data_IF_975127404770
#
_entry.id   IF_975127404770
#
_cell.length_a   1.000
_cell.length_b   1.000
_cell.length_c   1.000
_cell.angle_alpha   90.00
_cell.angle_beta   90.00
_cell.angle_gamma   90.00
#
_symmetry.space_group_name_H-M   'P 1'
#
loop_
_entity.id
_entity.type
_entity.pdbx_description
1 polymer ?
#
# COMPACT_ATOMS: atom_id res chain seq x y z
N UNK A 1 30.78 -27.70 -49.70
CA UNK A 1 30.62 -26.37 -48.83
C UNK A 1 29.51 -26.43 -48.07
N UNK A 2 30.21 -26.02 -46.82
CA UNK A 2 29.92 -26.53 -45.59
C UNK A 2 28.74 -25.21 -45.22
N UNK A 3 27.26 -25.53 -45.35
CA UNK A 3 26.68 -24.13 -44.89
C UNK A 3 26.66 -24.33 -43.07
N UNK A 4 27.28 -22.81 -42.69
CA UNK A 4 27.76 -22.59 -41.16
C UNK A 4 26.63 -22.66 -40.38
N UNK A 5 26.55 -23.49 -39.02
CA UNK A 5 25.36 -23.86 -38.29
C UNK A 5 25.36 -22.82 -37.54
N UNK A 6 23.84 -22.02 -37.63
CA UNK A 6 23.11 -21.08 -37.14
C UNK A 6 23.44 -21.07 -35.42
N UNK A 7 24.24 -20.14 -35.30
CA UNK A 7 24.41 -20.03 -33.79
C UNK A 7 23.30 -19.60 -33.11
N UNK A 8 22.65 -20.55 -31.86
CA UNK A 8 21.68 -20.13 -31.17
C UNK A 8 21.56 -18.47 -30.85
N UNK A 9 20.02 -18.41 -31.08
CA UNK A 9 19.58 -16.79 -30.34
C UNK A 9 19.99 -16.70 -29.65
N UNK A 10 20.86 -16.17 -28.56
CA UNK A 10 20.89 -15.90 -27.03
C UNK A 10 19.02 -15.12 -27.23
N UNK A 11 18.10 -15.87 -26.18
CA UNK A 11 16.63 -15.10 -25.80
C UNK A 11 17.08 -13.92 -25.24
N UNK A 12 16.84 -12.91 -26.64
CA UNK A 12 16.60 -11.11 -25.86
C UNK A 12 15.21 -11.00 -25.77
N UNK A 13 14.99 -10.63 -24.98
CA UNK A 13 13.67 -10.70 -24.53
C UNK A 13 13.48 -8.75 -24.76
N UNK A 14 12.67 -7.99 -25.93
CA UNK A 14 12.99 -7.15 -25.95
C UNK A 14 11.96 -6.13 -25.12
N UNK A 15 11.67 -5.19 -24.29
CA UNK A 15 10.23 -4.71 -23.59
C UNK A 15 10.35 -3.71 -25.01
N UNK A 16 10.61 -3.23 -26.05
CA UNK A 16 10.32 -2.39 -27.23
C UNK A 16 8.46 -2.28 -27.16
N UNK A 17 8.05 -3.90 -27.28
CA UNK A 17 6.74 -4.49 -27.81
C UNK A 17 5.92 -3.52 -26.60
N UNK A 18 6.48 -3.34 -25.21
CA UNK A 18 6.14 -2.39 -24.31
C UNK A 18 5.53 -0.93 -23.89
N UNK A 19 6.86 -0.64 -24.56
CA UNK A 19 7.02 0.66 -25.16
C UNK A 19 6.72 1.37 -25.68
N UNK A 20 6.30 0.37 -26.99
CA UNK A 20 5.54 0.79 -27.83
C UNK A 20 4.32 0.50 -27.62
N UNK A 21 3.91 -0.09 -26.92
CA UNK A 21 2.31 -0.54 -26.21
C UNK A 21 1.73 0.50 -25.18
N UNK A 22 -0.02 -0.01 -25.10
CA UNK A 22 -0.15 1.76 -23.94
C UNK A 22 0.19 0.62 -22.61
N UNK A 23 2.00 1.18 -22.09
CA UNK A 23 2.32 -0.11 -21.12
C UNK A 23 2.98 1.28 -19.96
N UNK A 24 3.00 0.99 -18.32
CA UNK A 24 4.25 1.72 -17.85
C UNK A 24 5.65 0.94 -17.26
N UNK A 25 6.21 1.07 -18.17
CA UNK A 25 7.57 0.37 -17.78
C UNK A 25 8.17 0.92 -17.02
N UNK A 26 8.79 0.28 -15.84
CA UNK A 26 9.11 0.64 -14.33
C UNK A 26 10.31 0.52 -14.59
N UNK A 27 11.54 0.22 -15.57
CA UNK A 27 12.73 -0.52 -15.45
C UNK A 27 13.71 1.06 -17.01
N UNK A 28 14.52 1.23 -16.84
CA UNK A 28 14.98 2.48 -17.37
C UNK A 28 15.32 1.26 -18.58
N UNK A 29 16.01 0.18 -18.58
CA UNK A 29 16.68 -0.70 -19.30
C UNK A 29 15.51 -0.93 -20.98
N UNK A 30 16.35 -0.98 -21.80
CA UNK A 30 15.53 -1.32 -23.30
C UNK A 30 15.06 -2.59 -23.71
N UNK A 31 16.57 -3.39 -23.73
CA UNK A 31 16.67 -4.78 -23.96
C UNK A 31 17.53 -5.48 -22.78
N UNK A 32 16.20 -7.16 -22.30
CA UNK A 32 17.19 -7.92 -21.42
C UNK A 32 17.69 -8.88 -22.44
N UNK A 33 19.19 -9.25 -21.87
CA UNK A 33 19.98 -10.80 -22.09
C UNK A 33 19.55 -11.61 -21.15
N UNK A 34 19.25 -12.84 -21.56
CA UNK A 34 19.23 -14.06 -20.52
C UNK A 34 20.92 -14.05 -20.12
N UNK A 35 20.84 -13.89 -18.46
CA UNK A 35 21.88 -14.59 -17.86
C UNK A 35 22.62 -15.52 -18.18
N UNK A 36 21.70 -16.59 -17.95
CA UNK A 36 21.80 -18.21 -18.00
C UNK A 36 21.26 -18.83 -18.34
N UNK A 37 21.62 -20.12 -18.64
CA UNK A 37 20.34 -21.14 -18.90
C UNK A 37 19.31 -21.51 -17.86
N UNK A 38 19.76 -20.76 -16.56
CA UNK A 38 19.03 -21.39 -15.35
C UNK A 38 18.29 -20.22 -15.16
N UNK A 39 17.97 -19.48 -15.66
CA UNK A 39 17.30 -18.11 -15.61
C UNK A 39 16.12 -17.59 -16.27
N UNK A 40 15.14 -17.67 -16.41
CA UNK A 40 14.20 -16.87 -17.21
C UNK A 40 13.62 -15.45 -16.86
N UNK A 41 13.56 -14.79 -18.01
CA UNK A 41 13.15 -13.74 -17.37
C UNK A 41 12.04 -13.76 -17.97
N UNK A 42 11.10 -13.30 -16.84
CA UNK A 42 9.40 -13.12 -16.66
C UNK A 42 9.04 -11.32 -16.59
N UNK A 43 7.76 -11.20 -17.26
CA UNK A 43 7.39 -9.76 -17.34
C UNK A 43 6.05 -9.93 -16.39
N UNK A 44 5.96 -9.53 -15.55
CA UNK A 44 4.49 -9.41 -14.69
C UNK A 44 3.72 -7.95 -14.91
N UNK A 45 2.90 -7.93 -15.39
CA UNK A 45 1.59 -7.34 -15.72
C UNK A 45 1.10 -6.70 -14.37
N UNK A 46 1.23 -5.58 -13.86
CA UNK A 46 0.35 -5.08 -12.33
C UNK A 46 -0.61 -3.90 -12.33
N UNK A 47 -1.88 -4.31 -12.54
CA UNK A 47 -3.06 -3.30 -12.63
C UNK A 47 -3.41 -2.63 -11.55
N UNK A 48 -2.98 -1.12 -11.60
CA UNK A 48 -3.50 -0.15 -10.65
C UNK A 48 -4.89 0.85 -10.61
N UNK A 49 -5.89 0.56 -10.23
CA UNK A 49 -7.29 1.40 -10.15
C UNK A 49 -7.08 2.62 -10.06
N UNK A 50 -6.96 3.54 -11.22
CA UNK A 50 -7.31 4.78 -11.15
C UNK A 50 -8.67 5.38 -10.68
N UNK A 51 -9.21 4.17 -10.06
CA UNK A 51 -10.34 4.69 -9.22
C UNK A 51 -9.67 5.14 -7.56
N UNK A 52 -9.67 6.50 -7.11
CA UNK A 52 -9.89 6.30 -5.63
C UNK A 52 -10.95 5.39 -4.84
N UNK A 53 -11.30 5.38 -4.74
CA UNK A 53 -12.78 4.34 -4.10
C UNK A 53 -12.15 2.74 -4.16
N UNK A 54 -11.56 2.52 -5.21
CA UNK A 54 -10.64 0.94 -4.91
C UNK A 54 -9.35 0.91 -4.03
N UNK A 55 -8.72 2.05 -3.22
CA UNK A 55 -7.86 2.13 -2.53
C UNK A 55 -5.98 2.52 -3.46
N UNK A 56 -6.41 2.40 -4.42
CA UNK A 56 -4.89 1.90 -5.12
C UNK A 56 -4.34 3.30 -5.30
N UNK A 57 -5.07 4.24 -5.31
CA UNK A 57 -5.02 5.63 -5.46
C UNK A 57 -5.29 6.67 -4.83
N UNK A 58 -4.94 7.72 -4.78
CA UNK A 58 -5.30 9.60 -4.15
C UNK A 58 -5.62 10.57 -5.07
N UNK A 59 -6.65 11.05 -4.89
CA UNK A 59 -6.41 12.53 -5.66
C UNK A 59 -5.47 13.44 -4.86
N UNK A 60 -4.75 13.98 -5.69
CA UNK A 60 -3.72 15.33 -5.33
C UNK A 60 -4.10 16.66 -5.85
N UNK A 61 -4.40 16.57 -6.53
CA UNK A 61 -5.08 17.83 -7.17
C UNK A 61 -5.64 17.62 -8.44
N UNK A 62 -5.97 18.91 -9.19
CA UNK A 62 -5.99 18.97 -10.40
C UNK A 62 -4.98 19.72 -11.13
N UNK A 63 -4.70 19.35 -12.71
CA UNK A 63 -4.07 20.46 -13.64
C UNK A 63 -4.78 20.70 -14.50
N UNK A 64 -4.81 21.65 -15.19
CA UNK A 64 -5.90 22.34 -16.59
C UNK A 64 -4.73 21.61 -17.83
N UNK A 65 -5.20 20.99 -18.80
CA UNK A 65 -4.70 20.62 -19.92
C UNK A 65 -6.21 21.05 -20.96
N UNK A 66 -5.73 21.89 -22.00
CA UNK A 66 -6.35 22.88 -22.23
C UNK A 66 -7.76 23.40 -22.39
N UNK A 67 -8.88 23.17 -22.61
CA UNK A 67 -9.57 23.59 -21.94
C UNK A 67 -10.46 22.84 -20.98
N UNK A 68 -9.98 21.74 -20.31
CA UNK A 68 -10.51 21.02 -19.11
C UNK A 68 -9.46 20.97 -18.22
N UNK A 69 -9.97 20.03 -16.67
CA UNK A 69 -9.29 20.00 -16.08
C UNK A 69 -9.29 18.11 -15.69
N UNK A 70 -8.00 17.88 -15.47
CA UNK A 70 -7.52 16.45 -15.53
C UNK A 70 -7.59 16.11 -13.73
N UNK A 71 -7.87 15.46 -12.94
CA UNK A 71 -7.51 14.92 -11.98
C UNK A 71 -6.26 14.33 -12.15
N UNK A 72 -5.03 14.86 -11.15
CA UNK A 72 -3.65 14.50 -10.60
C UNK A 72 -4.05 13.22 -9.29
N UNK A 73 -3.44 12.00 -9.99
CA UNK A 73 -3.77 10.83 -9.06
C UNK A 73 -2.10 10.75 -7.99
N UNK A 74 -2.10 10.39 -7.18
CA UNK A 74 -0.78 9.43 -6.54
C UNK A 74 -1.20 7.92 -5.68
N UNK A 75 0.14 7.09 -6.32
CA UNK A 75 -0.40 5.96 -5.85
C UNK A 75 -0.28 5.81 -4.32
N UNK A 76 -1.21 4.80 -3.84
CA UNK A 76 -1.03 4.74 -2.51
C UNK A 76 -0.22 3.34 -2.22
N UNK A 77 0.15 3.21 -0.44
CA UNK A 77 0.80 2.33 -0.31
C UNK A 77 0.42 0.71 -0.46
N UNK A 78 -0.83 0.89 -0.72
CA UNK A 78 -1.48 -0.68 -1.20
C UNK A 78 -0.87 -0.70 -2.99
N UNK A 79 -1.09 -0.01 -3.49
CA UNK A 79 -0.33 0.43 -4.88
C UNK A 79 1.40 0.17 -5.26
N UNK A 80 2.12 0.99 -4.31
CA UNK A 80 3.59 0.59 -4.10
C UNK A 80 3.96 -1.01 -3.80
N UNK A 81 2.98 -1.35 -3.07
CA UNK A 81 2.98 -2.57 -2.31
C UNK A 81 3.01 -4.15 -3.49
N UNK A 82 2.00 -3.69 -4.27
CA UNK A 82 1.65 -4.56 -5.50
C UNK A 82 2.67 -4.31 -6.15
N UNK A 83 3.33 -3.47 -6.69
CA UNK A 83 4.20 -3.12 -7.63
C UNK A 83 5.62 -3.53 -6.67
N UNK A 84 6.10 -3.52 -5.61
CA UNK A 84 6.86 -4.06 -4.46
C UNK A 84 7.11 -5.68 -4.96
N UNK A 85 5.63 -5.86 -4.76
CA UNK A 85 5.79 -8.04 -4.37
C UNK A 85 6.15 -8.08 -6.23
N UNK A 86 5.92 -7.60 -7.02
CA UNK A 86 5.64 -8.43 -8.47
C UNK A 86 7.29 -7.72 -8.63
N UNK A 87 8.24 -6.74 -8.28
CA UNK A 87 9.34 -6.50 -8.43
C UNK A 87 10.38 -7.49 -7.92
N UNK A 88 9.95 -8.12 -6.70
CA UNK A 88 10.39 -9.19 -6.26
C UNK A 88 11.30 -8.15 -4.81
N UNK A 89 10.98 -7.28 -4.80
CA UNK A 89 12.15 -6.54 -3.93
C UNK A 89 12.01 -7.05 -2.20
N UNK A 90 13.44 -6.94 -2.03
CA UNK A 90 13.77 -7.80 -0.90
C UNK A 90 14.45 -6.76 0.73
N UNK A 91 14.04 -7.29 1.68
CA UNK A 91 13.91 -6.55 2.46
C UNK A 91 15.45 -6.70 3.67
N UNK A 92 16.37 -5.94 3.71
CA UNK A 92 17.23 -6.25 5.10
C UNK A 92 16.83 -5.78 6.28
N UNK A 93 15.86 -6.90 7.25
CA UNK A 93 15.15 -6.96 8.21
C UNK A 93 16.19 -6.38 9.40
N UNK A 94 17.56 -6.50 9.45
CA UNK A 94 18.47 -5.77 10.42
C UNK A 94 19.19 -4.52 10.67
N UNK A 95 18.94 -4.00 8.69
CA UNK A 95 19.32 -1.98 8.70
C UNK A 95 18.03 -2.00 8.22
N UNK A 96 17.17 -2.32 8.12
CA UNK A 96 15.69 -1.61 8.29
C UNK A 96 15.00 -1.69 9.35
N UNK A 97 15.41 -0.47 10.15
CA UNK A 97 15.00 -0.10 11.67
C UNK A 97 15.03 1.43 11.97
N UNK A 98 14.63 1.72 13.02
CA UNK A 98 15.09 3.09 13.60
C UNK A 98 16.01 3.62 13.80
N UNK A 99 16.28 4.47 13.83
CA UNK A 99 17.87 5.05 13.74
C UNK A 99 17.79 6.13 15.15
N UNK A 100 16.58 7.02 15.39
CA UNK A 100 16.88 7.93 16.21
C UNK A 100 15.00 7.77 16.71
N UNK A 101 14.89 7.68 18.15
CA UNK A 101 13.44 8.37 18.52
C UNK A 101 13.64 8.51 19.69
N UNK A 102 12.41 10.12 19.62
CA UNK A 102 12.04 10.97 20.88
C UNK A 102 10.92 10.94 20.95
N UNK A 103 10.14 11.60 22.08
CA UNK A 103 8.84 11.84 21.79
C UNK A 103 8.60 12.55 20.97
N UNK A 104 9.16 13.78 20.48
CA UNK A 104 8.40 14.57 19.33
C UNK A 104 9.31 14.25 18.05
N UNK A 105 10.38 12.93 17.82
CA UNK A 105 11.44 13.31 17.09
C UNK A 105 11.06 11.54 16.41
N UNK A 106 11.24 10.90 15.20
CA UNK A 106 11.80 9.71 14.58
C UNK A 106 12.39 10.02 13.00
N UNK A 107 13.07 9.71 13.23
CA UNK A 107 14.40 8.80 12.11
C UNK A 107 13.75 7.41 11.80
N UNK A 108 14.17 7.24 10.75
CA UNK A 108 13.84 5.29 10.39
C UNK A 108 14.45 5.27 9.19
N UNK A 109 14.91 4.39 9.06
CA UNK A 109 15.58 3.76 7.94
C UNK A 109 15.48 2.07 7.14
N UNK A 110 15.21 2.19 6.05
CA UNK A 110 14.91 1.01 5.33
C UNK A 110 15.63 0.62 4.24
N UNK A 111 16.15 -0.50 4.30
CA UNK A 111 17.09 -0.98 3.46
C UNK A 111 16.24 -1.88 2.37
N UNK A 112 16.32 -2.11 1.58
CA UNK A 112 15.69 -3.11 0.36
C UNK A 112 16.23 -3.13 -1.01
N UNK A 113 16.25 -4.29 -1.66
CA UNK A 113 17.11 -4.55 -2.97
C UNK A 113 16.34 -4.93 -3.68
N UNK A 114 16.76 -5.22 -5.34
CA UNK A 114 16.02 -5.54 -6.34
C UNK A 114 17.03 -6.57 -7.10
N UNK A 115 16.77 -7.61 -7.70
CA UNK A 115 17.49 -8.10 -8.83
C UNK A 115 17.20 -7.77 -9.96
N UNK A 116 18.35 -6.99 -10.70
CA UNK A 116 18.59 -6.50 -12.05
C UNK A 116 18.31 -7.47 -12.73
N UNK A 117 18.31 -7.11 -13.99
CA UNK A 117 17.56 -8.34 -15.44
C UNK A 117 19.44 -8.76 -15.68
N UNK A 118 20.56 -8.31 -14.93
CA UNK A 118 21.64 -9.11 -15.69
C UNK A 118 22.31 -9.96 -13.89
N UNK A 119 21.22 -10.17 -13.11
CA UNK A 119 21.64 -11.10 -12.15
C UNK A 119 21.81 -10.11 -10.47
N UNK A 120 22.52 -9.11 -11.29
CA UNK A 120 23.17 -8.35 -10.08
C UNK A 120 22.17 -7.77 -8.97
N UNK A 121 22.03 -7.87 -7.61
CA UNK A 121 21.63 -7.35 -6.64
C UNK A 121 22.07 -5.85 -6.48
N UNK A 122 20.79 -4.84 -6.47
CA UNK A 122 20.73 -3.48 -6.45
C UNK A 122 20.37 -2.92 -5.04
N UNK A 123 21.17 -2.82 -3.85
CA UNK A 123 20.39 -3.08 -2.13
C UNK A 123 20.41 -1.19 -2.78
N UNK A 124 19.63 -0.56 -1.74
CA UNK A 124 18.98 0.76 -1.65
C UNK A 124 18.93 1.03 -0.59
N UNK A 125 19.03 2.29 -0.15
CA UNK A 125 18.89 2.74 1.54
C UNK A 125 18.13 3.90 1.54
N UNK A 126 16.86 4.19 2.08
CA UNK A 126 16.28 5.31 2.41
C UNK A 126 15.95 5.80 3.80
N UNK A 127 15.46 7.04 4.17
CA UNK A 127 15.43 7.44 5.61
C UNK A 127 14.25 8.14 5.13
N UNK A 128 13.46 8.10 6.33
CA UNK A 128 12.37 9.22 6.34
C UNK A 128 12.14 9.55 7.90
N UNK A 129 12.37 10.95 8.13
CA UNK A 129 12.05 11.81 9.43
C UNK A 129 11.17 12.22 9.51
N UNK A 130 10.39 12.51 10.61
CA UNK A 130 9.81 13.18 11.40
C UNK A 130 9.58 13.94 12.43
N UNK A 131 9.19 14.98 12.86
CA UNK A 131 9.65 15.84 13.56
C UNK A 131 8.36 17.01 14.17
N UNK A 132 7.43 16.33 14.98
CA UNK A 132 6.43 17.26 15.44
C UNK A 132 6.40 18.51 15.91
N UNK A 133 7.61 18.69 16.13
CA UNK A 133 7.94 20.38 16.47
C UNK A 133 7.20 21.30 15.21
N UNK A 134 8.16 20.72 14.24
CA UNK A 134 7.49 21.50 12.86
C UNK A 134 6.28 21.28 12.48
N UNK A 135 5.56 20.47 12.69
CA UNK A 135 4.53 19.84 12.18
C UNK A 135 3.69 20.51 13.52
N UNK A 136 3.79 20.50 14.42
CA UNK A 136 3.07 21.64 15.69
C UNK A 136 2.94 23.19 15.04
N UNK A 137 4.13 23.46 14.19
CA UNK A 137 4.11 24.87 14.01
C UNK A 137 2.97 24.86 12.70
N UNK A 138 3.29 24.09 11.70
CA UNK A 138 2.55 24.17 10.41
C UNK A 138 1.10 24.07 10.79
N UNK A 139 0.77 23.23 11.87
CA UNK A 139 -0.54 22.76 12.02
C UNK A 139 -1.46 24.22 12.74
N UNK A 140 -0.41 24.67 13.61
CA UNK A 140 -0.90 26.32 14.07
C UNK A 140 -1.37 27.28 13.62
N UNK A 141 -0.59 27.35 12.30
CA UNK A 141 -0.20 28.19 11.56
C UNK A 141 -1.71 27.65 10.47
N UNK A 142 -2.26 27.24 9.95
CA UNK A 142 -2.73 26.71 8.74
C UNK A 142 -3.97 26.58 10.05
N UNK A 143 -4.30 26.67 11.34
CA UNK A 143 -5.62 26.69 12.06
C UNK A 143 -5.84 27.78 12.07
N UNK A 144 -5.10 28.56 12.77
CA UNK A 144 -5.13 29.78 13.04
C UNK A 144 -5.23 30.88 11.90
N UNK A 145 -5.17 30.46 10.57
CA UNK A 145 -5.64 31.04 9.29
C UNK A 145 -7.26 30.58 9.11
N UNK A 146 -7.17 29.67 9.33
CA UNK A 146 -8.74 28.92 9.10
C UNK A 146 -9.80 29.44 10.53
N UNK A 147 -9.15 30.01 11.95
CA UNK A 147 -10.42 30.10 13.01
C UNK A 147 -10.36 31.50 12.35
N UNK A 148 -9.44 32.05 12.03
CA UNK A 148 -9.51 33.87 11.67
C UNK A 148 -10.47 34.44 10.31
N UNK A 149 -10.47 33.19 9.35
CA UNK A 149 -11.73 33.22 7.99
C UNK A 149 -12.98 32.80 8.56
N UNK A 150 -12.83 32.30 9.39
CA UNK A 150 -14.26 31.49 10.62
C UNK A 150 -14.82 32.61 11.46
N UNK A 151 -13.92 33.00 11.97
CA UNK A 151 -14.13 34.33 12.64
C UNK A 151 -15.46 35.36 12.23
N UNK A 152 -14.51 36.04 10.77
CA UNK A 152 -14.92 36.88 10.09
C UNK A 152 -16.46 36.64 9.42
N UNK A 153 -16.80 35.28 9.27
CA UNK A 153 -18.38 34.61 8.29
C UNK A 153 -19.13 34.75 9.66
N UNK A 154 -20.75 35.14 9.75
CA UNK A 154 -21.43 35.09 11.01
C UNK A 154 -21.41 33.34 10.88
N UNK A 155 -21.75 32.62 9.90
CA UNK A 155 -22.76 31.59 9.94
C UNK A 155 -21.42 30.46 10.56
N UNK A 156 -20.06 30.58 10.18
CA UNK A 156 -18.91 29.46 10.32
C UNK A 156 -18.34 30.33 11.39
N UNK A 157 -18.83 31.17 12.19
CA UNK A 157 -18.40 31.52 13.44
C UNK A 157 -18.78 30.52 14.58
N UNK A 158 -20.40 30.07 14.19
CA UNK A 158 -20.98 29.40 15.51
C UNK A 158 -19.75 27.87 15.27
N UNK A 159 -19.06 27.47 14.55
CA UNK A 159 -17.76 26.40 14.55
C UNK A 159 -16.68 26.68 15.47
N UNK A 160 -16.65 27.80 15.91
CA UNK A 160 -15.61 28.00 16.96
C UNK A 160 -15.86 27.74 18.54
N UNK A 161 -17.06 27.48 18.60
CA UNK A 161 -17.76 26.89 20.18
C UNK A 161 -17.63 28.09 20.81
N UNK A 162 -17.58 29.56 20.61
CA UNK A 162 -17.43 30.54 21.49
C UNK A 162 -15.76 30.97 22.16
N UNK A 163 -15.25 29.76 21.63
CA UNK A 163 -13.72 30.00 21.77
C UNK A 163 -12.85 31.45 20.77
N UNK A 164 -11.77 32.20 21.58
CA UNK A 164 -11.26 33.10 20.44
C UNK A 164 -10.83 31.77 19.35
N UNK A 165 -10.40 32.65 18.11
CA UNK A 165 -9.24 31.40 16.79
C UNK A 165 -8.45 31.34 17.26
N UNK A 166 -7.94 32.03 18.75
CA UNK A 166 -6.36 31.10 19.02
C UNK A 166 -6.64 30.21 19.70
N UNK A 167 -7.44 30.02 20.73
CA UNK A 167 -7.77 28.87 21.78
C UNK A 167 -8.43 27.53 20.59
N UNK A 168 -8.96 28.00 19.46
CA UNK A 168 -9.41 26.96 18.53
C UNK A 168 -8.40 26.49 18.04
N UNK A 169 -7.59 27.49 17.44
CA UNK A 169 -6.26 26.52 16.67
C UNK A 169 -5.38 25.88 17.98
N UNK A 170 -5.38 26.01 18.83
CA UNK A 170 -4.28 25.62 19.70
C UNK A 170 -5.06 23.94 20.30
N UNK A 171 -6.51 23.85 20.35
CA UNK A 171 -7.45 22.70 20.63
C UNK A 171 -7.28 22.10 19.40
N UNK A 172 -7.60 22.19 18.43
CA UNK A 172 -7.15 21.49 16.77
C UNK A 172 -5.72 21.08 16.80
N UNK A 173 -4.99 21.83 17.03
CA UNK A 173 -3.48 21.14 16.58
C UNK A 173 -3.49 19.96 17.74
N UNK A 174 -3.55 20.39 19.05
CA UNK A 174 -3.64 19.88 20.18
C UNK A 174 -3.76 17.95 19.66
N UNK A 175 -5.47 17.72 19.33
CA UNK A 175 -6.20 17.16 19.20
C UNK A 175 -5.14 15.73 17.74
N UNK A 176 -4.86 17.01 16.81
CA UNK A 176 -4.28 16.30 15.66
C UNK A 176 -2.77 16.25 16.26
N UNK A 177 -1.73 16.50 16.48
CA UNK A 177 -0.64 16.43 17.52
C UNK A 177 -0.65 14.81 18.02
N UNK A 178 -1.75 14.55 18.89
CA UNK A 178 -2.01 13.19 19.86
C UNK A 178 -2.05 12.09 18.40
N UNK A 179 -2.78 12.00 17.32
CA UNK A 179 -2.77 11.19 16.22
C UNK A 179 -1.34 11.23 15.71
N UNK A 180 -0.70 11.81 15.10
CA UNK A 180 0.81 12.10 14.70
C UNK A 180 1.81 11.12 16.01
N UNK A 181 1.29 11.48 17.40
CA UNK A 181 2.33 11.07 18.43
C UNK A 181 1.95 9.25 18.46
N UNK A 182 0.67 9.01 18.38
CA UNK A 182 0.35 7.64 18.04
C UNK A 182 0.91 6.87 16.84
N UNK A 183 1.11 7.63 16.00
CA UNK A 183 1.03 6.33 14.80
C UNK A 183 2.45 7.16 14.09
N UNK A 184 3.35 8.23 14.67
CA UNK A 184 4.83 8.50 14.28
C UNK A 184 5.54 7.67 13.04
N UNK A 185 5.63 6.54 14.63
CA UNK A 185 6.65 5.46 14.35
C UNK A 185 6.29 4.82 12.96
N UNK A 186 5.16 3.85 12.85
CA UNK A 186 4.36 3.45 11.53
C UNK A 186 4.68 4.24 10.61
N UNK A 187 4.47 5.14 10.81
CA UNK A 187 4.73 6.50 9.60
C UNK A 187 5.94 6.96 8.82
N UNK A 188 6.93 6.96 9.77
CA UNK A 188 8.33 6.82 9.46
C UNK A 188 8.51 5.55 8.63
N UNK A 189 8.89 4.39 9.35
CA UNK A 189 8.66 3.05 8.56
C UNK A 189 7.87 2.96 7.41
N UNK A 190 6.90 3.31 6.97
CA UNK A 190 6.14 3.35 5.61
C UNK A 190 6.91 4.31 4.36
N UNK A 191 6.73 5.28 5.14
CA UNK A 191 8.03 6.26 4.34
C UNK A 191 9.04 6.13 4.16
N UNK A 192 9.62 5.50 5.17
CA UNK A 192 11.25 5.13 4.49
C UNK A 192 10.87 3.89 3.53
N UNK A 193 10.09 2.78 3.64
CA UNK A 193 9.99 1.95 2.40
C UNK A 193 9.76 2.14 1.15
N UNK A 194 8.57 3.24 1.32
CA UNK A 194 7.69 3.24 0.19
C UNK A 194 9.15 4.30 -0.82
N UNK A 195 10.07 4.83 -0.28
CA UNK A 195 10.68 5.82 -0.68
C UNK A 195 11.96 4.92 -1.47
N UNK A 196 12.11 3.65 -0.35
CA UNK A 196 13.04 2.53 -1.07
C UNK A 196 12.25 2.02 -2.78
N UNK A 197 11.28 1.71 -2.55
CA UNK A 197 10.08 1.07 -3.54
C UNK A 197 10.17 2.20 -5.01
N UNK A 198 10.02 3.79 -4.92
CA UNK A 198 9.76 4.53 -5.60
C UNK A 198 11.18 4.60 -6.52
N UNK A 199 12.24 4.50 -6.18
CA UNK A 199 13.81 4.75 -6.17
C UNK A 199 13.80 3.65 -6.82
N UNK A 200 13.90 2.40 -6.14
CA UNK A 200 14.35 1.01 -6.85
C UNK A 200 13.54 0.95 -8.34
N UNK A 201 11.95 1.44 -8.47
CA UNK A 201 10.87 1.24 -9.87
C UNK A 201 11.05 2.69 -10.57
N UNK A 202 11.92 3.58 -10.17
CA UNK A 202 11.68 4.72 -10.68
C UNK A 202 10.00 5.14 -10.95
N UNK A 203 8.95 4.96 -9.86
CA UNK A 203 8.03 5.81 -10.15
C UNK A 203 7.82 7.05 -10.06
N UNK A 204 6.95 7.30 -11.27
CA UNK A 204 6.43 8.66 -10.76
C UNK A 204 5.41 9.31 -9.48
N UNK A 205 6.15 10.32 -9.11
CA UNK A 205 4.75 10.80 -7.89
C UNK A 205 3.49 10.84 -8.47
N UNK A 206 2.64 11.43 -9.73
CA UNK A 206 1.87 11.62 -9.76
C UNK A 206 1.90 11.53 -11.10
N UNK A 207 0.23 10.80 -11.71
CA UNK A 207 -0.43 10.17 -12.43
C UNK A 207 -1.75 10.79 -13.04
N UNK A 208 -2.05 11.09 -13.90
CA UNK A 208 -2.90 11.52 -14.88
C UNK A 208 -4.12 10.20 -14.53
N UNK A 209 -5.56 9.82 -14.69
CA UNK A 209 -5.96 8.95 -15.16
C UNK A 209 -6.23 7.93 -16.33
N UNK A 210 -5.50 8.61 -17.22
CA UNK A 210 -5.77 8.28 -18.23
C UNK A 210 -3.69 7.17 -18.74
N UNK A 211 -2.75 7.83 -17.65
CA UNK A 211 -1.85 7.03 -17.50
C UNK A 211 -1.83 6.06 -16.63
N UNK A 212 -2.84 6.13 -15.90
CA UNK A 212 -3.10 4.81 -14.83
C UNK A 212 -4.25 3.04 -15.66
N UNK A 213 -4.75 3.85 -16.39
CA UNK A 213 -5.46 2.98 -17.39
C UNK A 213 -4.50 2.22 -18.04
N UNK A 214 -3.15 2.22 -17.80
CA UNK A 214 -2.02 1.54 -19.04
C UNK A 214 -1.56 0.67 -17.77
N UNK A 215 -1.31 -0.55 -17.70
CA UNK A 215 -0.95 -1.86 -16.50
C UNK A 215 0.63 -1.22 -16.62
N UNK A 216 0.96 -1.24 -15.30
CA UNK A 216 2.63 -1.69 -14.82
C UNK A 216 3.29 -2.76 -15.34
N UNK A 217 4.44 -2.21 -16.30
CA UNK A 217 5.14 -3.86 -16.84
C UNK A 217 6.14 -3.85 -15.51
N UNK A 218 6.56 -4.55 -14.63
CA UNK A 218 7.83 -5.28 -14.55
C UNK A 218 8.24 -6.50 -14.70
N UNK A 219 9.48 -6.33 -14.75
CA UNK A 219 10.03 -7.13 -15.66
C UNK A 219 10.77 -8.11 -14.10
N UNK A 220 11.09 -9.03 -14.22
CA UNK A 220 11.77 -10.01 -13.12
C UNK A 220 12.49 -11.23 -13.36
N UNK A 221 13.51 -11.63 -12.97
CA UNK A 221 14.59 -12.22 -13.94
C UNK A 221 14.55 -13.75 -12.16
N UNK A 222 13.85 -14.86 -13.01
CA UNK A 222 13.55 -15.85 -11.81
C UNK A 222 14.06 -17.07 -12.60
N UNK A 223 14.83 -18.15 -11.42
CA UNK A 223 15.39 -18.92 -11.28
C UNK A 223 14.55 -20.43 -12.26
N UNK A 224 14.51 -20.29 -13.35
CA UNK A 224 13.95 -21.19 -13.81
C UNK A 224 14.68 -22.33 -14.95
N UNK A 225 15.69 -23.29 -14.62
CA UNK A 225 16.15 -23.95 -15.10
C UNK A 225 15.33 -24.63 -16.27
N UNK A 226 16.12 -24.67 -17.71
CA UNK A 226 15.21 -25.84 -18.31
C UNK A 226 16.03 -26.90 -18.07
N UNK A 227 14.56 -27.80 -17.66
CA UNK A 227 14.90 -29.15 -17.42
C UNK A 227 14.37 -30.02 -18.31
N UNK A 228 14.48 -29.77 -19.73
CA UNK A 228 14.14 -30.48 -20.87
C UNK A 228 15.75 -30.79 -21.32
N UNK A 229 16.76 -29.89 -21.01
CA UNK A 229 18.16 -30.10 -21.50
C UNK A 229 18.83 -31.24 -20.01
N UNK A 230 19.08 -32.53 -20.59
CA UNK A 230 19.84 -33.34 -19.85
C UNK A 230 21.00 -32.96 -18.94
N UNK A 231 21.78 -31.91 -19.63
CA UNK A 231 22.77 -31.37 -18.68
C UNK A 231 22.37 -30.43 -17.84
N UNK A 232 21.35 -30.04 -17.96
CA UNK A 232 21.05 -28.69 -17.03
C UNK A 232 20.47 -29.27 -15.73
N UNK A 233 19.16 -30.18 -15.90
CA UNK A 233 19.00 -31.34 -15.12
C UNK A 233 20.08 -32.03 -14.25
N UNK A 234 21.12 -32.66 -14.74
CA UNK A 234 22.41 -33.41 -14.25
C UNK A 234 23.30 -32.00 -13.57
N UNK A 235 23.03 -30.73 -13.91
CA UNK A 235 24.04 -29.72 -12.80
C UNK A 235 22.77 -29.49 -12.07
N UNK A 236 21.81 -29.32 -12.19
CA UNK A 236 20.97 -29.18 -11.08
C UNK A 236 20.62 -29.41 -9.57
N UNK A 237 21.11 -31.44 -10.40
CA UNK A 237 20.51 -32.49 -9.39
C UNK A 237 22.06 -32.77 -8.87
N UNK A 238 23.32 -32.49 -9.28
CA UNK A 238 24.62 -32.78 -8.65
C UNK A 238 24.76 -31.37 -7.81
N UNK A 239 24.31 -30.43 -8.15
CA UNK A 239 24.40 -28.87 -7.24
C UNK A 239 23.79 -29.24 -6.17
N UNK A 240 22.12 -29.99 -6.32
CA UNK A 240 21.46 -29.70 -5.35
C UNK A 240 21.38 -30.46 -4.39
N UNK A 241 22.26 -31.88 -4.90
CA UNK A 241 22.41 -32.93 -3.53
C UNK A 241 23.89 -31.91 -2.75
N UNK A 242 24.91 -31.25 -3.14
CA UNK A 242 25.84 -31.09 -2.87
C UNK A 242 25.63 -29.84 -1.34
N UNK A 243 24.40 -28.74 -2.27
CA UNK A 243 23.66 -27.68 -1.37
C UNK A 243 22.65 -28.30 0.01
N UNK A 244 22.36 -29.49 -0.24
CA UNK A 244 21.57 -30.08 0.85
C UNK A 244 22.37 -30.84 1.60
N UNK A 245 23.45 -31.43 1.13
CA UNK A 245 24.65 -31.82 2.07
C UNK A 245 25.26 -31.42 2.89
N UNK A 246 25.56 -30.06 2.31
CA UNK A 246 26.18 -29.11 3.17
C UNK A 246 25.26 -28.31 3.94
N UNK A 247 23.81 -28.26 3.43
CA UNK A 247 22.92 -27.70 4.65
C UNK A 247 22.31 -28.83 5.74
N UNK A 248 22.46 -30.22 5.96
CA UNK A 248 21.92 -30.94 6.17
C UNK A 248 22.41 -31.86 6.78
N UNK A 249 24.50 -31.81 6.44
CA UNK A 249 25.44 -32.76 6.86
C UNK A 249 25.11 -34.45 5.89
N UNK A 250 25.75 -35.19 5.89
CA UNK A 250 26.39 -36.04 5.12
C UNK A 250 24.97 -37.29 5.63
N UNK A 251 24.56 -37.38 6.85
CA UNK A 251 23.66 -38.34 6.68
C UNK A 251 22.11 -38.12 6.57
N UNK A 252 21.78 -37.55 5.02
CA UNK A 252 20.70 -36.95 4.86
C UNK A 252 20.87 -38.10 3.39
N UNK A 253 22.35 -38.17 2.83
CA UNK A 253 22.41 -38.74 1.61
C UNK A 253 22.79 -40.01 1.79
N UNK A 254 22.84 -41.07 2.48
CA UNK A 254 23.07 -42.18 2.99
C UNK A 254 21.86 -43.52 3.76
N UNK A 255 20.47 -43.56 3.12
CA UNK A 255 19.96 -44.49 3.41
C UNK A 255 18.61 -44.03 3.97
N UNK A 256 17.19 -44.57 3.44
CA UNK A 256 15.97 -44.48 3.49
C UNK A 256 15.47 -43.40 3.21
N UNK A 257 14.73 -42.92 2.17
CA UNK A 257 13.39 -42.61 2.31
C UNK A 257 12.25 -43.62 2.72
N UNK A 258 12.34 -43.47 4.04
CA UNK A 258 11.51 -43.97 5.31
C UNK A 258 10.35 -42.63 5.07
N UNK A 259 9.43 -42.58 4.39
CA UNK A 259 8.29 -41.61 4.41
C UNK A 259 8.22 -41.79 6.69
N UNK A 260 7.90 -40.42 7.11
CA UNK A 260 8.18 -40.95 8.86
C UNK A 260 6.67 -42.11 8.69
N UNK A 261 7.36 -43.01 9.28
CA UNK A 261 5.57 -43.89 9.96
C UNK A 261 4.56 -43.13 10.37
N UNK A 262 3.23 -43.17 9.74
CA UNK A 262 2.24 -42.69 9.84
C UNK A 262 1.91 -42.89 11.79
N UNK A 263 2.82 -43.60 12.31
CA UNK A 263 2.76 -43.52 13.52
C UNK A 263 3.56 -42.74 14.63
N UNK A 264 3.85 -41.55 14.00
CA UNK A 264 4.71 -40.58 15.12
C UNK A 264 3.83 -39.36 14.09
N UNK A 265 2.68 -39.46 13.84
CA UNK A 265 1.96 -38.06 13.50
C UNK A 265 0.22 -38.53 14.69
N UNK A 266 0.30 -39.43 15.33
CA UNK A 266 -0.67 -39.49 16.19
C UNK A 266 0.01 -38.89 17.59
N UNK A 267 1.19 -39.17 17.82
CA UNK A 267 1.24 -38.76 19.27
C UNK A 267 1.65 -36.91 19.33
N UNK A 268 1.82 -36.37 17.91
CA UNK A 268 1.54 -34.55 18.20
C UNK A 268 0.75 -34.43 18.47
N UNK A 269 -0.75 -34.75 18.57
CA UNK A 269 -1.89 -34.21 18.67
C UNK A 269 -3.00 -35.20 19.81
N UNK A 270 -2.27 -35.85 21.08
CA UNK A 270 -2.90 -36.37 21.90
C UNK A 270 -3.70 -34.98 22.30
N UNK A 271 -4.65 -34.49 21.92
CA UNK A 271 -5.61 -33.52 22.91
C UNK A 271 -6.48 -33.80 24.23
N UNK A 272 -5.49 -34.47 24.98
CA UNK A 272 -5.83 -34.35 26.65
C UNK A 272 -4.91 -34.45 27.40
N UNK A 273 -3.71 -33.65 27.28
CA UNK A 273 -3.12 -32.29 27.95
C UNK A 273 -3.33 -31.59 28.22
N UNK A 274 -4.26 -31.05 28.12
CA UNK A 274 -4.48 -29.65 28.75
C UNK A 274 -5.70 -30.05 29.56
N UNK A 275 -5.71 -30.32 30.58
CA UNK A 275 -6.46 -30.58 32.09
C UNK A 275 -6.50 -28.84 31.98
N UNK A 276 -7.66 -28.21 32.00
CA UNK A 276 -8.22 -26.96 32.43
C UNK A 276 -7.75 -26.86 34.06
N UNK A 277 -7.09 -26.17 33.92
CA UNK A 277 -7.23 -25.61 35.59
C UNK A 277 -8.12 -24.86 35.21
N UNK A 278 -8.85 -24.57 36.65
CA UNK A 278 -10.37 -23.98 36.78
C UNK A 278 -9.69 -22.17 37.00
N UNK A 279 -9.81 -21.69 35.92
CA UNK A 279 -9.80 -20.33 36.65
C UNK A 279 -10.60 -19.40 37.51
N UNK A 280 -10.48 -19.28 38.48
CA UNK A 280 -12.04 -18.82 39.13
C UNK A 280 -12.25 -17.70 38.78
N UNK A 281 -13.32 -17.73 38.81
CA UNK A 281 -13.65 -16.23 38.06
C UNK A 281 -14.19 -15.47 39.18
N UNK A 282 -13.61 -14.61 39.95
CA UNK A 282 -14.18 -13.38 40.10
C UNK A 282 -12.42 -12.49 40.07
N UNK A 283 -13.49 -11.21 40.05
CA UNK A 283 -12.58 -9.47 39.92
C UNK A 283 -12.15 -9.43 38.42
N UNK A 284 -12.94 -9.03 37.45
CA UNK A 284 -12.62 -7.44 37.24
C UNK A 284 -13.33 -6.89 35.91
N UNK A 285 -14.50 -6.08 36.34
CA UNK A 285 -14.83 -4.75 36.16
C UNK A 285 -15.16 -5.25 34.33
N UNK A 286 -15.69 -5.11 33.69
CA UNK A 286 -16.49 -4.33 32.31
C UNK A 286 -15.85 -3.33 32.09
N UNK A 287 -15.74 -3.12 30.51
CA UNK A 287 -15.10 -2.34 29.75
C UNK A 287 -14.81 -2.54 28.53
N UNK A 288 -16.04 -3.01 27.39
CA UNK A 288 -16.08 -3.85 25.77
C UNK A 288 -15.76 -2.62 25.34
N UNK A 289 -14.65 -2.82 24.42
CA UNK A 289 -14.04 -1.96 23.40
C UNK A 289 -14.06 -2.77 22.26
N UNK A 290 -15.67 -2.47 21.20
CA UNK A 290 -15.66 -3.44 20.27
C UNK A 290 -14.85 -2.81 18.83
N UNK A 291 -13.52 -3.86 18.38
CA UNK A 291 -12.37 -3.39 17.50
C UNK A 291 -13.48 -3.26 16.14
N UNK A 292 -13.03 -1.93 15.90
CA UNK A 292 -13.63 -1.34 14.49
C UNK A 292 -12.35 -1.44 13.43
N UNK A 293 -12.01 -2.29 12.59
CA UNK A 293 -10.84 -2.14 11.80
C UNK A 293 -11.34 -0.97 10.84
N UNK A 294 -11.04 0.13 11.00
CA UNK A 294 -10.83 1.34 10.25
C UNK A 294 -9.51 1.50 9.48
N UNK A 295 -10.33 1.73 7.51
CA UNK A 295 -9.43 1.55 6.98
C UNK A 295 -7.97 2.51 6.99
N UNK A 296 -7.14 2.36 7.14
CA UNK A 296 -5.93 3.13 7.43
C UNK A 296 -5.58 3.86 6.00
N UNK A 297 -6.55 5.19 5.89
CA UNK A 297 -6.63 5.63 5.07
C UNK A 297 -5.29 6.92 4.46
N UNK A 298 -4.04 6.45 3.59
CA UNK A 298 -2.95 7.17 3.58
C UNK A 298 -2.81 8.94 3.65
N UNK A 299 -1.84 9.22 4.89
CA UNK A 299 -1.25 10.17 4.95
C UNK A 299 0.24 10.24 4.33
N UNK A 300 0.06 10.15 2.79
CA UNK A 300 1.81 10.23 2.44
C UNK A 300 2.00 11.63 1.97
N UNK A 301 3.33 12.10 2.70
CA UNK A 301 3.71 13.20 2.55
C UNK A 301 4.01 13.77 1.22
N UNK A 302 3.34 14.87 0.36
CA UNK A 302 3.16 15.12 -0.77
C UNK A 302 4.65 16.43 -0.29
N UNK A 303 5.68 16.39 -0.67
CA UNK A 303 6.97 17.44 -0.99
C UNK A 303 6.81 18.42 -1.74
N UNK A 304 5.70 19.03 -2.00
CA UNK A 304 5.65 20.22 -2.82
C UNK A 304 4.71 21.22 -1.86
N UNK A 305 5.03 20.95 -0.48
CA UNK A 305 3.90 21.70 0.63
C UNK A 305 2.67 22.44 -0.05
N UNK A 306 1.98 21.90 -0.15
CA UNK A 306 0.60 21.96 -0.47
C UNK A 306 -0.35 21.00 0.43
N UNK A 307 -0.45 21.76 1.52
CA UNK A 307 -1.61 21.10 3.01
C UNK A 307 -2.31 21.62 2.58
N UNK A 308 -3.55 21.06 1.81
CA UNK A 308 -4.62 20.56 1.78
C UNK A 308 -5.24 19.58 2.36
N UNK A 309 -5.74 19.97 3.61
CA UNK A 309 -6.74 18.95 4.05
C UNK A 309 -6.82 18.20 3.54
N UNK A 310 -7.12 16.77 3.70
CA UNK A 310 -7.31 15.85 3.10
C UNK A 310 -8.76 15.66 3.51
N UNK A 311 -9.02 15.85 4.71
CA UNK A 311 -10.59 16.38 5.27
C UNK A 311 -11.65 16.99 4.28
N UNK A 312 -11.04 17.98 2.97
CA UNK A 312 -12.28 18.73 2.05
C UNK A 312 -12.96 18.54 1.64
N UNK A 313 -12.62 17.24 0.88
CA UNK A 313 -13.52 16.53 0.40
C UNK A 313 -13.42 14.96 0.33
N UNK A 314 -13.37 14.30 1.38
CA UNK A 314 -13.95 12.82 1.60
C UNK A 314 -15.29 12.75 1.44
N UNK A 315 -16.18 12.48 0.89
CA UNK A 315 -17.64 12.23 0.47
C UNK A 315 -17.58 11.48 1.96
N UNK A 316 -18.58 12.00 2.84
CA UNK A 316 -18.83 11.32 4.06
C UNK A 316 -19.81 10.21 3.46
N UNK A 317 -18.75 8.88 3.72
CA UNK A 317 -19.39 7.45 3.16
C UNK A 317 -20.61 7.08 3.39
N UNK A 318 -21.58 7.75 4.29
CA UNK A 318 -23.09 7.97 4.60
C UNK A 318 -24.05 8.43 2.82
N UNK A 319 -23.34 9.22 1.81
CA UNK A 319 -23.62 9.82 0.83
C UNK A 319 -23.63 9.25 -0.66
N UNK A 320 -23.90 7.72 -0.49
CA UNK A 320 -24.07 7.16 -1.94
C UNK A 320 -25.71 7.25 -2.02
N UNK A 321 -25.87 7.56 -3.27
CA UNK A 321 -26.71 7.89 -4.16
C UNK A 321 -27.43 6.39 -4.21
N UNK A 322 -28.46 6.28 -3.40
CA UNK A 322 -29.02 4.50 -3.53
C UNK A 322 -30.34 4.40 -3.79
N UNK A 323 -31.04 5.29 -4.36
CA UNK A 323 -32.60 5.69 -4.02
C UNK A 323 -33.11 6.76 -4.73
N UNK A 324 -34.47 6.57 -5.54
CA UNK A 324 -34.82 8.45 -6.19
C UNK A 324 -36.11 8.10 -5.08
N UNK A 325 -36.45 9.25 -4.53
CA UNK A 325 -37.96 9.83 -4.14
C UNK A 325 -39.24 9.43 -4.27
N UNK A 326 -39.83 8.69 -4.02
CA UNK A 326 -41.41 8.24 -4.83
C UNK A 326 -42.39 9.49 -5.04
N UNK A 327 -41.98 10.77 -4.99
CA UNK A 327 -43.20 11.63 -5.17
C UNK A 327 -42.11 12.96 -6.06
N UNK A 328 -40.84 12.66 -5.63
CA UNK A 328 -40.51 13.91 -6.83
C UNK A 328 -38.83 13.48 -8.07
N UNK A 329 -39.16 12.38 -7.45
CA UNK A 329 -37.86 11.24 -8.14
C UNK A 329 -36.44 11.86 -7.55
N UNK A 330 -36.41 12.74 -7.05
CA UNK A 330 -34.94 13.73 -6.52
C UNK A 330 -34.23 12.66 -5.81
N UNK A 331 -32.83 12.38 -6.10
CA UNK A 331 -31.80 11.36 -5.97
C UNK A 331 -31.85 11.43 -4.20
N UNK A 332 -31.52 10.38 -3.15
CA UNK A 332 -31.53 9.82 -1.71
C UNK A 332 -30.73 9.61 -1.23
N UNK A 333 -29.87 9.53 -0.70
CA UNK A 333 -29.25 8.26 -0.08
C UNK A 333 -29.56 7.29 1.08
N UNK A 334 -28.93 6.25 1.50
CA UNK A 334 -29.53 5.48 1.85
C UNK A 334 -30.44 5.26 3.12
N UNK A 335 -29.41 6.55 3.89
CA UNK A 335 -30.16 7.06 5.49
C UNK A 335 -31.66 7.78 5.37
N UNK A 336 -31.52 8.68 4.00
CA UNK A 336 -32.87 9.16 3.72
C UNK A 336 -34.25 8.04 3.50
N UNK A 337 -33.70 6.89 2.71
CA UNK A 337 -34.71 5.97 2.17
C UNK A 337 -34.78 5.14 3.35
N UNK A 338 -34.02 4.63 4.46
CA UNK A 338 -34.35 3.90 5.22
C UNK A 338 -34.99 4.70 6.42
N UNK A 339 -34.87 5.64 6.99
CA UNK A 339 -35.36 6.66 7.58
C UNK A 339 -37.57 6.48 6.97
N UNK A 340 -37.32 7.05 5.77
CA UNK A 340 -38.54 7.43 5.47
C UNK A 340 -39.40 6.49 5.27
N UNK A 341 -38.90 4.76 4.83
CA UNK A 341 -39.49 4.26 4.70
C UNK A 341 -39.72 3.34 6.10
N UNK A 342 -39.06 3.73 7.37
CA UNK A 342 -39.31 2.98 8.82
C UNK A 342 -40.61 4.16 9.23
N UNK A 343 -40.54 5.96 8.77
CA UNK A 343 -41.67 6.48 9.01
C UNK A 343 -42.97 7.06 8.27
N UNK A 344 -42.75 6.38 6.75
CA UNK A 344 -43.28 6.75 6.32
C UNK A 344 -44.18 6.00 5.11
N UNK A 345 -43.41 4.43 5.33
CA UNK A 345 -43.96 3.46 4.52
C UNK A 345 -43.17 3.44 3.18
N UNK A 346 -42.69 4.60 2.76
CA UNK A 346 -42.09 4.98 1.45
C UNK A 346 -40.66 5.46 1.32
N UNK A 347 -40.08 5.38 0.39
CA UNK A 347 -38.90 6.53 0.32
C UNK A 347 -39.29 7.45 0.00
N UNK A 348 -38.99 8.56 0.63
CA UNK A 348 -39.31 10.19 0.20
C UNK A 348 -37.90 11.14 0.49
N UNK A 349 -37.56 12.12 -0.46
CA UNK A 349 -36.79 13.24 0.78
C UNK A 349 -36.88 14.36 1.59
N UNK A 350 -36.14 14.71 2.67
CA UNK A 350 -36.23 15.69 3.39
C UNK A 350 -37.26 16.68 2.92
N UNK A 351 -37.57 17.48 1.41
CA UNK A 351 -38.64 18.12 1.07
C UNK A 351 -39.97 17.84 1.39
N UNK A 352 -40.28 16.32 0.61
CA UNK A 352 -41.47 15.54 1.08
C UNK A 352 -41.82 15.31 1.88
N UNK A 353 -40.41 14.80 2.72
CA UNK A 353 -40.65 14.76 4.36
C UNK A 353 -41.63 15.34 5.11
N UNK A 354 -40.96 16.47 4.99
CA UNK A 354 -41.48 17.87 5.44
C UNK A 354 -42.90 18.56 5.23
N UNK A 355 -43.11 18.02 4.21
CA UNK A 355 -44.60 18.22 3.14
C UNK A 355 -46.23 17.34 3.71
N UNK A 356 -45.77 16.19 4.13
CA UNK A 356 -46.39 15.33 4.23
C UNK A 356 -46.70 14.87 5.69
N UNK A 357 -46.28 15.89 6.69
CA UNK A 357 -46.60 16.05 8.43
C UNK A 357 -47.62 17.29 8.74
#
# INVERSE_FOLDING_TARGET
MSVPAKSQDANIVSLDQYRKGNYNVLVPTTYMQQISPFHRMRVEEVKISPNPGDGDVFKVGSTKVGDGWQDVLSLSKTAILKLSNAAGIIWNFYETKVLSATQDYVLYQAVGAIRKTSGEWVPLKATKEIDLTVIKEELMEANLKKANEMSKKPDERKKLADMTPQQWAENQTRTNLIQWRKNKLMRAETGAMLRVVRALLAIKHQYSTQELQRPFIVPRVDFSPDYTDPEVRRMVTEHGIKATTELFGAAASGGNHSLPPEQMVGQAMNSEAFSAQPIDADDHTDGGSEYSEDIESGYEDNPDGNTEDPYKDLPDGENTIVANCTACNADITKKVADYSIDKFGRALCYKCQRKGS
#
